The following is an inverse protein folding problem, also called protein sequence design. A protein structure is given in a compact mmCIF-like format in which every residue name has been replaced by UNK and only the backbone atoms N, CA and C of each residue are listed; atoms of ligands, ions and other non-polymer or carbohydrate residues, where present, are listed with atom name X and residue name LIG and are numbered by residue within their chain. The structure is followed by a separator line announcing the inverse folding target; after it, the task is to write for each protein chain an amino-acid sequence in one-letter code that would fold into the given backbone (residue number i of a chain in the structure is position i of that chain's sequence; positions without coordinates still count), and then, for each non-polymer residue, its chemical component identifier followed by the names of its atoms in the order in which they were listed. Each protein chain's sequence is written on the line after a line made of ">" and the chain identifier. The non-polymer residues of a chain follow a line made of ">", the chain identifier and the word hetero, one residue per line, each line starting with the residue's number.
data_IF_335010172820
#
_entry.id   IF_335010172820
#
_cell.length_a   1.000
_cell.length_b   1.000
_cell.length_c   1.000
_cell.angle_alpha   90.00
_cell.angle_beta   90.00
_cell.angle_gamma   90.00
#
_symmetry.space_group_name_H-M   'P 1'
#
loop_
_entity.id
_entity.type
_entity.pdbx_description
1 polymer ?
#
# COMPACT_ATOMS: atom_id res chain seq x y z
N UNK A 1 3.35 -20.17 3.24
CA UNK A 1 3.87 -18.88 2.61
C UNK A 1 3.26 -17.88 2.38
N UNK A 2 3.44 -16.81 3.80
CA UNK A 2 2.81 -15.60 3.90
C UNK A 2 2.69 -14.47 2.31
N UNK A 3 2.12 -14.55 1.45
CA UNK A 3 1.63 -13.51 0.23
C UNK A 3 1.27 -12.15 0.47
N UNK A 4 1.79 -11.36 -0.10
CA UNK A 4 1.97 -10.08 0.75
C UNK A 4 1.66 -9.21 -1.06
N UNK A 5 1.01 -7.96 -0.43
CA UNK A 5 0.80 -6.94 -1.67
C UNK A 5 1.43 -5.54 -1.17
N UNK A 6 2.04 -4.91 -1.48
CA UNK A 6 2.86 -3.49 -1.03
C UNK A 6 1.63 -2.51 -1.20
N UNK A 7 1.26 -1.75 -0.63
CA UNK A 7 0.71 -0.26 -1.34
C UNK A 7 1.17 0.86 -0.05
N UNK A 8 1.91 1.82 -1.27
CA UNK A 8 2.63 3.15 -1.07
C UNK A 8 1.64 4.51 -1.44
N UNK A 9 1.59 5.34 -1.10
CA UNK A 9 0.49 6.57 -1.18
C UNK A 9 1.50 7.70 -1.07
N UNK A 10 1.49 8.74 -1.70
CA UNK A 10 2.90 10.06 -1.71
C UNK A 10 2.23 11.12 -2.86
N UNK A 11 2.27 12.32 -1.43
CA UNK A 11 1.83 13.56 -2.28
C UNK A 11 2.86 14.16 -3.25
N UNK A 12 2.36 14.33 -4.33
CA UNK A 12 3.36 15.12 -5.31
C UNK A 12 3.65 16.50 -5.11
N UNK A 13 3.48 17.53 -4.13
CA UNK A 13 4.43 18.58 -3.78
C UNK A 13 5.42 18.04 -2.89
N UNK A 14 6.69 18.33 -3.49
CA UNK A 14 7.76 18.13 -2.94
C UNK A 14 8.35 16.58 -2.54
N UNK A 15 7.71 15.78 -3.13
CA UNK A 15 8.20 14.49 -2.78
C UNK A 15 9.36 14.40 -3.48
N UNK A 16 10.60 13.96 -3.50
CA UNK A 16 11.92 13.74 -4.16
C UNK A 16 11.63 12.17 -4.83
N UNK A 17 11.45 11.79 -5.84
CA UNK A 17 11.07 10.31 -6.46
C UNK A 17 12.28 9.29 -5.73
N UNK A 18 13.25 10.06 -4.76
CA UNK A 18 14.46 9.03 -4.33
C UNK A 18 13.48 8.69 -2.79
N UNK A 19 12.36 9.13 -2.38
CA UNK A 19 11.85 8.70 -1.20
C UNK A 19 11.02 7.95 -0.86
N UNK A 20 10.32 7.39 -2.40
CA UNK A 20 9.36 6.64 -2.84
C UNK A 20 10.33 5.22 -3.19
N UNK A 21 10.76 5.25 -3.61
CA UNK A 21 12.00 3.90 -4.14
C UNK A 21 12.20 3.41 -2.50
N UNK A 22 12.82 4.32 -1.72
CA UNK A 22 13.54 4.02 -0.37
C UNK A 22 12.53 3.08 0.69
N UNK A 23 11.32 3.96 0.46
CA UNK A 23 10.05 3.43 1.52
C UNK A 23 9.52 2.08 0.83
N UNK A 24 9.33 1.91 -0.59
CA UNK A 24 9.25 0.19 -0.94
C UNK A 24 10.26 -0.63 -0.71
N UNK A 25 11.65 0.35 -0.82
CA UNK A 25 12.91 -0.83 -0.20
C UNK A 25 12.69 -1.29 1.21
N UNK A 26 12.32 -0.14 2.05
CA UNK A 26 11.65 -0.86 3.56
C UNK A 26 10.43 -1.69 3.77
N UNK A 27 9.62 -1.48 3.17
CA UNK A 27 8.40 -2.70 2.78
C UNK A 27 9.30 -3.87 2.28
N UNK A 28 9.98 -3.96 0.94
CA UNK A 28 10.94 -5.07 0.63
C UNK A 28 11.77 -6.05 1.63
N UNK A 29 12.32 -4.78 1.78
CA UNK A 29 13.44 -5.71 3.07
C UNK A 29 12.61 -6.16 4.65
N UNK A 30 11.52 -5.79 4.88
CA UNK A 30 10.36 -6.33 6.00
C UNK A 30 9.62 -7.57 5.40
N UNK A 31 9.62 -7.90 3.94
CA UNK A 31 8.52 -8.69 3.35
C UNK A 31 9.99 -9.66 3.60
N UNK A 32 11.00 -9.13 3.40
CA UNK A 32 12.17 -10.61 3.03
C UNK A 32 12.71 -11.14 4.95
N UNK A 33 12.76 -10.34 5.61
CA UNK A 33 12.52 -10.28 7.03
C UNK A 33 11.57 -11.50 7.45
N UNK A 34 10.45 -11.69 7.22
CA UNK A 34 9.36 -12.23 7.83
C UNK A 34 9.33 -13.48 6.43
N UNK A 35 9.88 -13.65 5.46
CA UNK A 35 9.76 -14.53 4.55
C UNK A 35 8.55 -14.52 3.68
N UNK A 36 8.08 -13.37 3.33
CA UNK A 36 7.00 -13.43 2.90
C UNK A 36 7.16 -13.14 1.46
N UNK A 37 6.25 -13.66 -0.01
CA UNK A 37 6.32 -13.42 -0.87
C UNK A 37 5.51 -12.33 -1.62
N UNK A 38 5.87 -11.14 -2.18
CA UNK A 38 5.95 -10.22 -3.08
C UNK A 38 4.84 -10.62 -4.07
N UNK A 39 3.81 -10.44 -4.22
CA UNK A 39 2.78 -10.60 -5.11
C UNK A 39 2.39 -9.30 -6.26
N UNK A 40 2.53 -8.17 -5.88
CA UNK A 40 2.24 -7.40 -6.41
C UNK A 40 2.76 -5.93 -5.46
N UNK A 41 2.91 -4.78 -6.12
CA UNK A 41 2.98 -3.40 -5.97
C UNK A 41 2.26 -2.16 -6.80
N UNK A 42 1.17 -1.65 -5.54
CA UNK A 42 0.18 -0.79 -5.88
C UNK A 42 0.88 0.75 -5.53
N UNK A 43 0.80 1.49 -5.75
CA UNK A 43 1.28 3.24 -5.53
C UNK A 43 0.05 4.20 -6.03
N UNK A 44 -0.05 5.02 -5.39
CA UNK A 44 -0.89 6.31 -5.28
C UNK A 44 -0.64 7.64 -5.21
N UNK A 45 -0.58 8.71 -6.56
CA UNK A 45 -0.20 10.13 -6.38
C UNK A 45 -1.46 10.62 -5.73
N UNK A 46 -1.22 11.41 -4.32
CA UNK A 46 -2.11 12.47 -4.04
C UNK A 46 -1.56 13.75 -4.50
N UNK A 47 -2.43 14.19 -5.24
CA UNK A 47 -2.30 15.91 -5.56
C UNK A 47 -3.34 16.64 -4.43
N UNK A 48 -2.53 17.72 -4.20
CA UNK A 48 -2.84 18.35 -2.67
C UNK A 48 -4.27 18.91 -3.04
N UNK A 49 -5.95 18.91 -2.43
CA UNK A 49 -7.05 19.78 -2.00
C UNK A 49 -8.51 18.96 -2.93
N UNK A 50 -7.40 17.75 -3.34
CA UNK A 50 -9.05 16.92 -3.65
C UNK A 50 -8.95 15.46 -3.80
N UNK A 51 -9.96 14.87 -3.29
CA UNK A 51 -10.14 13.35 -3.17
C UNK A 51 -9.45 12.72 -4.34
N UNK A 52 -8.30 13.23 -4.52
CA UNK A 52 -7.80 11.94 -5.53
C UNK A 52 -7.84 10.47 -5.59
N UNK A 53 -8.33 10.52 -6.74
CA UNK A 53 -8.98 8.89 -7.26
C UNK A 53 -7.83 8.13 -6.91
N UNK A 54 -8.29 6.70 -5.49
CA UNK A 54 -7.00 5.90 -5.94
C UNK A 54 -7.35 4.85 -6.55
N UNK A 55 -6.90 4.65 -7.87
CA UNK A 55 -6.75 3.25 -8.82
C UNK A 55 -6.01 2.36 -8.13
N UNK A 56 -4.74 2.72 -7.53
CA UNK A 56 -3.72 2.01 -6.81
C UNK A 56 -4.52 1.42 -5.65
N UNK A 57 -5.34 1.97 -4.73
CA UNK A 57 -6.12 1.54 -3.58
C UNK A 57 -7.29 0.63 -4.18
N UNK A 58 -7.94 1.35 -5.13
CA UNK A 58 -9.16 0.32 -5.75
C UNK A 58 -8.75 -0.90 -6.57
N UNK A 59 -7.33 -1.23 -6.85
CA UNK A 59 -6.90 -2.16 -7.43
C UNK A 59 -5.88 -3.61 -6.35
N UNK A 60 -5.77 -2.81 -5.47
CA UNK A 60 -5.44 -3.33 -3.78
C UNK A 60 -7.16 -4.56 -3.66
N UNK A 61 -8.01 -3.54 -3.54
CA UNK A 61 -8.99 -4.02 -2.67
C UNK A 61 -9.59 -5.03 -4.09
N UNK A 62 -9.97 -5.02 -4.94
CA UNK A 62 -9.90 -5.85 -6.32
C UNK A 62 -9.06 -7.27 -6.53
N UNK A 63 -7.68 -6.89 -5.95
CA UNK A 63 -6.66 -8.35 -6.06
C UNK A 63 -7.15 -9.01 -4.67
N UNK A 64 -7.29 -8.04 -3.41
CA UNK A 64 -7.21 -9.02 -1.89
C UNK A 64 -8.82 -9.42 -2.39
N UNK A 65 -10.08 -9.29 -2.84
CA UNK A 65 -11.33 -9.98 -3.51
C UNK A 65 -11.14 -10.78 -4.08
N UNK A 66 -9.83 -11.26 -5.12
CA UNK A 66 -9.66 -12.04 -6.03
C UNK A 66 -8.61 -13.22 -4.73
N UNK A 67 -8.61 -12.77 -3.87
CA UNK A 67 -7.16 -14.15 -2.91
C UNK A 67 -5.88 -13.66 -3.39
N UNK A 68 -5.32 -12.70 -3.78
CA UNK A 68 -4.28 -13.12 -4.59
C UNK A 68 -2.78 -12.86 -3.42
N UNK A 69 -3.55 -12.37 -2.75
CA UNK A 69 -2.52 -12.09 -1.13
C UNK A 69 -3.00 -12.64 -0.22
N UNK A 70 -2.49 -12.48 1.03
CA UNK A 70 -2.93 -12.72 2.46
C UNK A 70 -3.18 -11.47 3.06
N UNK A 71 -1.78 -10.44 2.62
CA UNK A 71 -1.93 -9.24 3.58
C UNK A 71 -1.54 -8.28 2.42
N UNK A 72 -1.74 -7.00 3.17
CA UNK A 72 -1.42 -5.75 2.36
C UNK A 72 -0.65 -5.45 3.80
N UNK A 73 0.96 -4.52 2.94
CA UNK A 73 1.65 -4.15 3.65
C UNK A 73 2.07 -2.65 3.15
N UNK A 74 1.90 -1.65 4.05
CA UNK A 74 1.59 -0.52 3.82
C UNK A 74 2.92 0.58 4.58
N UNK A 75 3.59 1.04 4.35
CA UNK A 75 4.86 2.03 4.50
C UNK A 75 4.17 3.03 5.86
N UNK A 76 2.71 3.87 6.08
CA UNK A 76 2.19 4.81 6.51
C UNK A 76 0.81 4.27 6.60
N UNK A 77 0.18 4.10 7.52
CA UNK A 77 -1.33 3.49 8.04
C UNK A 77 -1.93 4.40 8.18
N UNK A 78 -1.16 6.10 8.91
CA UNK A 78 -2.16 7.23 8.58
C UNK A 78 -2.42 7.81 7.48
N UNK A 79 -2.13 7.09 6.24
CA UNK A 79 -2.94 7.37 4.58
C UNK A 79 -3.83 6.80 4.02
N UNK A 80 -3.87 5.83 4.78
CA UNK A 80 -5.48 4.60 4.49
C UNK A 80 -6.63 5.48 5.87
N UNK A 81 -6.23 5.63 7.23
CA UNK A 81 -7.35 5.74 7.74
C UNK A 81 -6.99 7.21 8.64
N UNK A 82 -7.83 8.52 7.41
CA UNK A 82 -7.90 9.49 7.49
C UNK A 82 -9.86 9.57 7.62
N UNK A 83 -10.59 8.11 7.03
CA UNK A 83 -11.74 7.90 7.65
C UNK A 83 -11.89 6.49 8.55
N UNK A 84 -12.23 6.81 9.51
CA UNK A 84 -12.14 5.98 10.57
C UNK A 84 -12.69 4.63 10.68
N UNK A 85 -13.46 4.31 9.31
CA UNK A 85 -13.85 3.31 8.98
C UNK A 85 -13.42 1.85 8.39
N UNK A 86 -12.47 2.05 7.59
CA UNK A 86 -11.55 0.55 7.02
C UNK A 86 -10.91 -0.09 7.87
N UNK A 87 -10.29 -0.05 8.95
CA UNK A 87 -9.63 -0.75 9.70
C UNK A 87 -10.00 -2.43 9.82
N UNK A 88 -11.54 -2.72 10.11
CA UNK A 88 -11.83 -3.99 9.94
C UNK A 88 -11.86 -5.27 9.29
N UNK A 89 -11.45 -5.10 8.18
CA UNK A 89 -11.34 -5.94 6.98
C UNK A 89 -10.49 -7.11 6.24
N UNK A 90 -9.06 -6.62 7.20
CA UNK A 90 -7.86 -7.11 6.92
C UNK A 90 -7.61 -8.89 7.69
N UNK A 91 -8.73 -9.32 8.26
CA UNK A 91 -8.71 -10.41 9.10
C UNK A 91 -9.69 -11.09 8.73
N UNK A 92 -9.84 -12.08 7.79
CA UNK A 92 -10.31 -13.24 7.50
C UNK A 92 -9.66 -14.49 7.33
#
# INVERSE_FOLDING_TARGET
>A
MTRVALYARYSSKNQKESSITDRFRNCEQRAARESWTIMACYEDKAITGTTAERPGYQQVLTDAKAKQFDIVLVDDFSRLSRDSMESEQARC
#
